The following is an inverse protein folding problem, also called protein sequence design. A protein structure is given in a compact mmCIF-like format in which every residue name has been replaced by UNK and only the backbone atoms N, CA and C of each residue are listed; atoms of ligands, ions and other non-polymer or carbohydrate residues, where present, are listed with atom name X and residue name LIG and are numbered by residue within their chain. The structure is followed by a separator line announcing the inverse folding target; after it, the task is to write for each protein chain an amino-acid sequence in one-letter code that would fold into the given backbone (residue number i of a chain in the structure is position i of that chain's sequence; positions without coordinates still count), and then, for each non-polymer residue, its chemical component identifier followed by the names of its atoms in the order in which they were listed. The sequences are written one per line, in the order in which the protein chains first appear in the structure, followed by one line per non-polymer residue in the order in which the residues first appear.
data_IF_422715040494
#
_entry.id   IF_422715040494
#
_cell.length_a   1.000
_cell.length_b   1.000
_cell.length_c   1.000
_cell.angle_alpha   90.00
_cell.angle_beta   90.00
_cell.angle_gamma   90.00
#
_symmetry.space_group_name_H-M   'P 1'
#
loop_
_entity.id
_entity.type
_entity.pdbx_description
1 polymer ?
#
# COMPACT_ATOMS: atom_id res chain seq x y z
N UNK A 1 -4.13 -1.63 29.27
CA UNK A 1 -2.90 -1.47 30.35
C UNK A 1 -1.79 -2.38 28.94
N UNK A 2 -1.91 -2.00 28.07
CA UNK A 2 -0.46 -2.19 26.55
C UNK A 2 -0.14 -0.81 26.28
N UNK A 3 -0.44 -0.08 26.88
CA UNK A 3 0.27 1.55 25.80
C UNK A 3 1.99 1.77 26.59
N UNK A 4 2.34 0.95 27.07
CA UNK A 4 3.94 1.08 27.38
C UNK A 4 4.38 0.14 26.54
N UNK A 5 4.37 -1.03 26.40
CA UNK A 5 4.81 -2.04 26.00
C UNK A 5 5.72 -2.26 24.65
N UNK A 6 6.57 -2.29 24.20
CA UNK A 6 7.13 -2.11 22.60
C UNK A 6 6.33 -2.88 21.81
N UNK A 7 5.45 -2.09 20.91
CA UNK A 7 5.06 -2.55 19.59
C UNK A 7 5.35 -3.65 19.02
N UNK A 8 6.64 -4.68 18.86
CA UNK A 8 7.06 -5.66 18.49
C UNK A 8 7.07 -6.89 19.73
N UNK A 9 6.87 -6.30 20.86
CA UNK A 9 7.21 -7.36 21.91
C UNK A 9 5.79 -8.45 21.61
N UNK A 10 6.13 -9.64 21.98
CA UNK A 10 5.45 -10.77 22.17
C UNK A 10 4.46 -10.42 22.73
N UNK A 11 4.16 -10.08 23.90
CA UNK A 11 3.12 -10.06 25.21
C UNK A 11 2.24 -8.34 24.22
N UNK A 12 2.46 -7.63 24.00
CA UNK A 12 2.19 -6.53 23.22
C UNK A 12 0.93 -7.29 21.91
N UNK A 13 1.75 -8.08 21.07
CA UNK A 13 0.96 -8.70 19.92
C UNK A 13 -0.16 -9.82 20.49
N UNK A 14 0.26 -10.51 21.63
CA UNK A 14 -0.90 -11.62 22.10
C UNK A 14 -2.01 -10.80 22.82
N UNK A 15 -2.22 -9.68 23.13
CA UNK A 15 -3.13 -8.58 23.83
C UNK A 15 -4.04 -7.72 22.39
N UNK A 16 -3.03 -7.41 21.79
CA UNK A 16 -3.48 -6.56 20.31
C UNK A 16 -2.92 -7.42 18.94
N UNK A 17 -3.43 -8.36 18.63
CA UNK A 17 -2.87 -9.14 17.25
C UNK A 17 -3.18 -7.83 15.76
N UNK A 18 -1.73 -7.71 15.72
CA UNK A 18 -1.28 -6.42 14.45
C UNK A 18 -1.33 -7.48 13.20
N UNK A 19 -1.78 -6.42 12.20
CA UNK A 19 -2.33 -6.62 10.62
C UNK A 19 -0.44 -6.57 10.50
N UNK A 20 0.02 -7.37 9.33
CA UNK A 20 1.43 -7.41 9.06
C UNK A 20 1.71 -6.30 7.90
N UNK A 21 0.95 -5.07 7.85
CA UNK A 21 1.18 -3.37 8.18
C UNK A 21 1.18 -3.24 8.75
N UNK A 22 0.88 -2.94 9.88
CA UNK A 22 1.08 -2.73 11.34
C UNK A 22 2.36 -3.06 11.89
N UNK A 23 2.63 -4.15 11.43
CA UNK A 23 3.72 -4.65 12.21
C UNK A 23 5.40 -4.01 11.49
N UNK A 24 4.66 -3.10 10.37
CA UNK A 24 6.22 -2.68 9.94
C UNK A 24 6.17 -0.99 10.48
N UNK A 25 6.98 -1.06 11.37
CA UNK A 25 7.43 0.81 11.72
C UNK A 25 8.13 1.37 10.25
N UNK A 26 8.47 2.92 10.69
CA UNK A 26 8.61 3.59 9.76
C UNK A 26 10.32 2.82 9.55
N UNK A 27 10.91 2.93 10.52
CA UNK A 27 12.51 2.27 10.30
C UNK A 27 12.87 1.11 9.25
N UNK A 28 11.96 0.13 9.45
CA UNK A 28 11.54 -1.22 8.79
C UNK A 28 11.37 -0.86 7.14
N UNK A 29 10.40 0.18 7.20
CA UNK A 29 9.97 1.05 5.83
C UNK A 29 11.27 1.23 4.93
N UNK A 30 11.87 2.15 5.96
CA UNK A 30 13.54 2.46 5.60
C UNK A 30 14.27 1.88 5.08
N UNK A 31 14.42 0.76 6.25
CA UNK A 31 15.71 -0.55 5.36
C UNK A 31 15.12 -0.87 4.41
N UNK A 32 13.88 -1.37 4.44
CA UNK A 32 13.72 -1.68 3.45
C UNK A 32 13.94 -1.41 1.68
N UNK A 33 13.67 -0.09 1.75
CA UNK A 33 13.68 0.97 0.75
C UNK A 33 15.44 1.16 0.49
N UNK A 34 16.15 1.38 1.61
CA UNK A 34 17.60 1.37 1.07
C UNK A 34 18.05 0.24 0.30
N UNK A 35 18.03 -0.78 1.55
CA UNK A 35 18.51 -2.87 0.56
C UNK A 35 17.96 -2.44 -1.15
N UNK A 36 17.17 -2.25 -1.53
CA UNK A 36 16.42 -2.81 -2.50
C UNK A 36 17.10 -1.30 -3.53
N UNK A 37 17.55 -0.40 -2.82
CA UNK A 37 18.26 0.71 -3.50
C UNK A 37 19.50 0.05 -4.46
N UNK A 38 20.17 -0.44 -2.63
CA UNK A 38 21.48 -0.87 -2.78
C UNK A 38 21.25 -2.18 -3.79
N UNK A 39 20.86 -3.16 -3.65
CA UNK A 39 20.90 -4.02 -4.00
C UNK A 39 20.79 -3.93 -6.00
N UNK A 40 19.78 -3.06 -6.44
CA UNK A 40 19.56 -2.58 -7.79
C UNK A 40 20.60 -1.56 -8.25
N UNK A 41 21.52 -0.88 -7.27
CA UNK A 41 22.58 -0.13 -7.52
C UNK A 41 23.90 -0.81 -8.32
N UNK A 42 24.49 -1.74 -6.58
CA UNK A 42 25.23 -2.73 -7.33
C UNK A 42 25.09 -3.57 -8.50
N UNK A 43 23.61 -4.13 -9.06
CA UNK A 43 23.30 -5.04 -9.85
C UNK A 43 23.45 -4.24 -11.49
N UNK A 44 23.76 -2.76 -11.01
CA UNK A 44 23.78 -1.98 -12.39
C UNK A 44 25.07 -1.49 -12.42
N UNK A 45 25.95 -1.31 -11.38
CA UNK A 45 27.61 -1.48 -11.44
C UNK A 45 28.35 -2.36 -11.75
N UNK A 46 27.23 -3.78 -11.59
CA UNK A 46 27.90 -5.02 -12.42
C UNK A 46 27.88 -5.37 -13.44
N UNK A 47 27.47 -4.20 -14.06
CA UNK A 47 27.18 -3.88 -15.63
C UNK A 47 25.75 -4.98 -16.00
N UNK A 48 24.76 -4.90 -15.18
CA UNK A 48 23.51 -5.03 -15.25
C UNK A 48 23.10 -6.44 -15.71
N UNK A 49 24.62 -7.42 -15.66
CA UNK A 49 24.18 -8.84 -16.29
C UNK A 49 23.77 -9.70 -14.91
N UNK A 50 22.61 -10.41 -15.78
CA UNK A 50 22.03 -11.54 -15.03
C UNK A 50 20.64 -11.23 -14.66
N UNK A 51 19.88 -11.63 -13.80
CA UNK A 51 18.42 -11.26 -13.16
C UNK A 51 18.40 -10.05 -12.33
N UNK A 52 17.89 -9.20 -12.73
CA UNK A 52 17.71 -7.97 -11.91
C UNK A 52 16.85 -8.41 -10.56
N UNK A 53 17.73 -8.01 -9.11
CA UNK A 53 17.33 -7.91 -8.03
C UNK A 53 15.51 -7.48 -7.60
N UNK A 54 15.02 -8.87 -7.39
CA UNK A 54 13.43 -8.01 -6.94
C UNK A 54 13.43 -7.49 -5.53
N UNK A 55 12.57 -6.55 -5.67
CA UNK A 55 12.39 -5.73 -4.50
C UNK A 55 11.97 -6.49 -3.49
N UNK A 56 12.47 -6.04 -1.85
CA UNK A 56 11.91 -7.14 -0.56
C UNK A 56 10.60 -6.51 -0.52
N UNK A 57 9.82 -8.16 -0.34
CA UNK A 57 7.98 -7.92 -0.18
C UNK A 57 7.76 -7.12 1.04
N UNK A 58 6.74 -6.10 0.71
CA UNK A 58 6.20 -4.96 1.31
C UNK A 58 4.84 -5.84 1.79
N UNK A 59 4.05 -5.31 3.04
CA UNK A 59 2.86 -5.52 3.37
C UNK A 59 2.20 -5.07 2.88
N UNK A 60 1.06 -5.58 2.41
CA UNK A 60 0.01 -4.65 1.66
C UNK A 60 -0.79 -4.74 2.13
N UNK A 61 -1.97 -3.34 1.72
CA UNK A 61 -2.96 -3.21 2.59
C UNK A 61 -4.21 -4.88 2.35
N UNK A 62 -4.73 -5.10 2.90
CA UNK A 62 -6.22 -5.77 2.93
C UNK A 62 -7.05 -5.42 1.54
N UNK A 63 -6.85 -6.29 0.97
CA UNK A 63 -7.52 -5.70 -0.54
C UNK A 63 -8.90 -5.77 0.11
N UNK A 64 -8.99 -3.86 -0.36
CA UNK A 64 -10.44 -3.80 0.01
C UNK A 64 -11.49 -4.14 -1.02
N UNK A 65 -13.27 -4.29 -0.45
CA UNK A 65 -13.82 -5.28 -1.61
C UNK A 65 -13.99 -4.13 -2.66
N UNK A 66 -14.01 -4.38 -3.53
CA UNK A 66 -14.07 -3.14 -4.72
C UNK A 66 -15.42 -3.36 -4.80
N UNK A 67 -15.77 -1.60 -4.36
CA UNK A 67 -17.47 -2.04 -4.11
C UNK A 67 -17.84 -2.43 -5.92
N UNK A 68 -18.82 -3.31 -6.28
CA UNK A 68 -19.40 -3.70 -7.86
C UNK A 68 -19.88 -2.36 -7.84
N UNK A 69 -19.60 -1.08 -8.27
CA UNK A 69 -20.36 -0.26 -8.83
C UNK A 69 -20.83 -0.46 -10.29
N UNK A 70 -22.03 -0.68 -10.62
CA UNK A 70 -22.72 -0.66 -11.81
C UNK A 70 -22.36 0.81 -12.70
N UNK A 71 -21.20 0.67 -13.32
CA UNK A 71 -20.57 1.41 -13.96
C UNK A 71 -21.72 2.19 -14.94
N UNK A 72 -22.98 1.60 -15.54
CA UNK A 72 -23.36 2.54 -16.25
C UNK A 72 -24.58 3.44 -15.52
N UNK A 73 -24.47 2.92 -14.11
CA UNK A 73 -25.50 3.48 -13.09
C UNK A 73 -24.38 4.67 -12.58
N UNK A 74 -23.84 4.50 -12.67
CA UNK A 74 -22.81 6.02 -12.21
C UNK A 74 -22.65 6.93 -13.37
N UNK A 75 -22.73 6.28 -14.35
CA UNK A 75 -22.25 7.04 -15.54
C UNK A 75 -23.86 7.83 -15.74
N UNK A 76 -24.93 7.43 -15.90
CA UNK A 76 -26.22 7.76 -15.67
C UNK A 76 -26.42 8.61 -14.31
N UNK A 77 -26.23 8.20 -13.18
CA UNK A 77 -26.13 9.68 -12.43
C UNK A 77 -25.53 10.79 -12.44
N UNK A 78 -24.15 10.43 -12.96
CA UNK A 78 -23.49 11.99 -13.16
C UNK A 78 -23.66 12.53 -14.40
N UNK A 79 -23.96 11.78 -15.66
CA UNK A 79 -24.61 12.74 -16.62
C UNK A 79 -26.00 13.87 -16.39
N UNK A 80 -26.77 12.96 -15.60
CA UNK A 80 -28.09 13.27 -14.86
C UNK A 80 -27.82 14.94 -14.20
N UNK A 81 -26.88 14.43 -13.26
CA UNK A 81 -26.27 15.82 -12.20
C UNK A 81 -25.81 16.88 -12.97
N UNK A 82 -24.96 16.27 -14.17
CA UNK A 82 -24.08 17.19 -14.95
C UNK A 82 -24.61 17.65 -15.79
N UNK A 83 -26.04 17.55 -16.26
CA UNK A 83 -27.37 18.25 -17.34
C UNK A 83 -27.92 19.30 -16.42
N UNK A 84 -27.99 19.14 -15.25
CA UNK A 84 -28.66 20.48 -14.34
C UNK A 84 -28.00 21.05 -13.66
N UNK A 85 -26.85 20.94 -14.11
CA UNK A 85 -26.11 22.36 -13.92
C UNK A 85 -26.05 23.51 -14.91
N UNK A 86 -26.01 24.71 -13.96
CA UNK A 86 -26.17 26.03 -15.07
C UNK A 86 -25.19 25.93 -16.01
N UNK A 87 -25.19 25.44 -17.19
CA UNK A 87 -23.99 25.72 -18.09
C UNK A 87 -24.00 24.05 -18.64
N UNK A 88 -24.48 23.39 -18.18
CA UNK A 88 -24.61 21.86 -18.66
C UNK A 88 -24.91 21.90 -20.00
N UNK A 89 -24.22 21.28 -21.04
CA UNK A 89 -25.17 21.22 -22.34
C UNK A 89 -25.39 19.78 -22.68
N UNK A 90 -26.26 19.23 -22.72
CA UNK A 90 -26.62 17.48 -22.74
C UNK A 90 -26.24 17.25 -24.25
#
# INVERSE_FOLDING_TARGET
MAAHLPRDSTAFLAVQPMTEIEQWDPQAWLLAQAVDQLAGGNWQRGGGKGARPKPTPRPKPPKSPKPELDHREVIRRFKAWYAAQPGGRG
#
